data_IF_020436843495
#
_entry.id   IF_020436843495
#
_cell.length_a   1.000
_cell.length_b   1.000
_cell.length_c   1.000
_cell.angle_alpha   90.00
_cell.angle_beta   90.00
_cell.angle_gamma   90.00
#
_symmetry.space_group_name_H-M   'P 1'
#
loop_
_entity.id
_entity.type
_entity.pdbx_description
1 polymer ?
#
# COMPACT_ATOMS: atom_id res chain seq x y z
N UNK A 1 -6.81 -8.99 -6.46
CA UNK A 1 -7.00 -8.26 -7.80
C UNK A 1 -6.32 -7.11 -7.69
N UNK A 2 -5.24 -6.91 -6.56
CA UNK A 2 -4.46 -5.43 -6.72
C UNK A 2 -2.68 -5.08 -6.99
N UNK A 3 -2.56 -6.23 -7.30
CA UNK A 3 -1.17 -6.44 -7.80
C UNK A 3 -0.77 -5.52 -9.03
N UNK A 4 -2.34 -5.54 -10.18
CA UNK A 4 -2.56 -5.22 -11.07
C UNK A 4 -2.38 -3.30 -11.21
N UNK A 5 -2.53 -2.54 -9.85
CA UNK A 5 -2.25 -1.15 -9.71
C UNK A 5 -1.13 -0.48 -9.80
N UNK A 6 -0.17 -0.58 -8.96
CA UNK A 6 1.29 -0.19 -9.49
C UNK A 6 1.86 -0.14 -11.30
N UNK A 7 1.56 -1.23 -11.77
CA UNK A 7 1.84 -2.10 -13.28
C UNK A 7 1.10 -1.00 -13.70
N UNK A 8 -0.01 -1.03 -14.02
CA UNK A 8 -1.89 0.06 -14.66
C UNK A 8 -1.18 1.31 -14.91
N UNK A 9 -0.89 1.68 -13.39
CA UNK A 9 -0.51 3.09 -13.50
C UNK A 9 0.99 3.53 -13.92
N UNK A 10 2.22 2.75 -13.73
CA UNK A 10 3.00 2.82 -14.54
C UNK A 10 2.76 2.22 -16.09
N UNK A 11 2.06 1.33 -16.55
CA UNK A 11 2.07 1.89 -18.02
C UNK A 11 0.94 2.95 -18.62
N UNK A 12 -0.19 3.70 -17.81
CA UNK A 12 -0.83 4.83 -18.03
C UNK A 12 0.08 5.68 -18.16
N UNK A 13 1.42 6.12 -17.38
CA UNK A 13 2.13 7.02 -17.30
C UNK A 13 3.36 7.00 -18.26
N UNK A 14 3.49 6.09 -18.95
CA UNK A 14 4.28 5.75 -19.80
C UNK A 14 3.90 5.74 -21.49
N UNK A 15 2.09 5.54 -20.91
CA UNK A 15 1.27 5.79 -22.23
C UNK A 15 1.10 7.26 -22.29
N UNK A 16 1.17 8.10 -21.23
CA UNK A 16 0.92 9.81 -21.10
C UNK A 16 2.75 10.54 -22.05
N UNK A 17 3.39 9.71 -21.56
CA UNK A 17 4.52 10.17 -21.90
C UNK A 17 4.32 10.22 -23.45
N UNK A 18 3.88 9.28 -24.90
CA UNK A 18 4.15 8.73 -25.90
C UNK A 18 3.74 10.63 -26.76
N UNK A 19 2.80 11.26 -26.51
CA UNK A 19 2.41 12.49 -26.87
C UNK A 19 3.52 13.38 -27.03
N UNK A 20 4.01 13.16 -25.64
CA UNK A 20 5.15 14.33 -25.44
C UNK A 20 6.26 13.65 -26.56
N UNK A 21 6.65 12.17 -26.24
CA UNK A 21 7.80 11.81 -27.31
C UNK A 21 7.28 12.19 -29.07
N UNK A 22 6.26 12.39 -29.16
CA UNK A 22 5.74 12.51 -30.48
C UNK A 22 5.50 14.18 -30.69
N UNK A 23 5.49 15.22 -30.06
CA UNK A 23 5.47 16.75 -30.53
C UNK A 23 7.46 16.70 -30.45
N UNK A 24 7.83 16.38 -29.42
CA UNK A 24 9.87 16.34 -29.49
C UNK A 24 10.19 16.35 -30.90
N UNK A 25 9.42 15.06 -31.41
CA UNK A 25 10.25 14.36 -32.78
C UNK A 25 10.05 15.18 -33.59
N UNK A 26 8.33 15.66 -33.62
CA UNK A 26 7.84 16.40 -35.19
C UNK A 26 8.34 17.99 -34.66
N UNK A 27 8.73 18.17 -33.93
CA UNK A 27 8.68 19.88 -33.64
C UNK A 27 7.64 20.62 -33.48
N UNK A 28 6.06 20.08 -33.32
CA UNK A 28 5.12 20.53 -33.37
C UNK A 28 4.11 20.00 -31.91
N UNK A 29 4.06 20.87 -30.93
CA UNK A 29 2.96 20.37 -30.27
C UNK A 29 1.45 20.24 -30.31
N UNK A 30 1.34 19.90 -31.70
CA UNK A 30 -0.10 19.95 -31.98
C UNK A 30 -0.40 18.60 -32.86
N UNK A 31 1.46 17.54 -33.12
CA UNK A 31 1.00 16.37 -33.13
C UNK A 31 0.40 15.53 -33.18
N UNK A 32 0.14 15.41 -31.76
CA UNK A 32 -0.96 14.31 -31.33
C UNK A 32 -2.32 14.59 -31.35
N UNK A 33 -2.76 15.76 -32.20
CA UNK A 33 -3.84 15.97 -32.54
C UNK A 33 -4.36 16.56 -33.39
N UNK A 34 -3.07 16.52 -34.14
CA UNK A 34 -3.09 17.37 -35.89
C UNK A 34 -4.49 16.98 -36.47
N UNK A 35 -4.90 15.71 -36.56
CA UNK A 35 -5.50 14.86 -37.26
C UNK A 35 -6.80 14.17 -36.56
N UNK A 36 -6.75 14.91 -35.42
CA UNK A 36 -8.11 14.63 -35.04
C UNK A 36 -9.46 15.72 -34.82
N UNK A 37 -8.82 16.76 -35.96
CA UNK A 37 -10.22 17.63 -35.83
C UNK A 37 -10.69 18.59 -35.35
N UNK A 38 -9.55 18.03 -33.89
CA UNK A 38 -10.10 18.74 -31.92
C UNK A 38 -9.51 20.53 -32.28
N UNK A 39 -8.51 20.48 -32.49
CA UNK A 39 -8.00 22.41 -33.05
C UNK A 39 -7.49 22.50 -31.86
N UNK A 40 -6.83 23.72 -32.00
CA UNK A 40 -5.64 24.20 -30.75
C UNK A 40 -6.15 24.42 -29.32
N UNK A 41 -7.80 24.34 -28.93
CA UNK A 41 -8.26 24.43 -27.84
C UNK A 41 -8.34 22.81 -27.62
N UNK A 42 -8.75 21.95 -28.28
CA UNK A 42 -8.49 20.15 -27.62
C UNK A 42 -6.91 19.95 -27.17
N UNK A 43 -6.01 20.22 -28.32
CA UNK A 43 -4.94 20.45 -27.70
C UNK A 43 -4.56 20.71 -26.55
N UNK A 44 -4.94 22.14 -26.16
CA UNK A 44 -4.67 22.19 -25.23
C UNK A 44 -4.76 22.03 -24.06
N UNK A 45 -6.11 21.67 -23.80
CA UNK A 45 -7.02 20.86 -22.55
C UNK A 45 -6.21 19.33 -22.77
N UNK A 46 -6.11 19.13 -24.16
CA UNK A 46 -5.36 17.14 -23.58
C UNK A 46 -3.83 17.36 -23.33
N UNK A 47 -2.97 18.56 -23.28
CA UNK A 47 -1.77 18.84 -22.45
C UNK A 47 -1.76 18.98 -20.91
N UNK A 48 -2.81 19.60 -20.77
CA UNK A 48 -3.23 19.83 -19.01
C UNK A 48 -3.42 18.67 -18.80
N UNK A 49 -4.29 17.68 -19.47
CA UNK A 49 -4.68 16.58 -19.03
C UNK A 49 -2.74 15.56 -18.73
N UNK A 50 -2.15 15.67 -19.74
CA UNK A 50 -0.97 15.00 -19.78
C UNK A 50 -0.41 15.41 -18.75
N UNK A 51 -0.15 16.63 -18.39
CA UNK A 51 0.62 17.25 -17.50
C UNK A 51 0.50 16.68 -15.99
N UNK A 52 -1.03 17.01 -16.07
CA UNK A 52 -2.15 16.54 -14.60
C UNK A 52 -1.39 15.00 -14.39
N UNK A 53 -1.74 14.17 -15.56
CA UNK A 53 -1.35 12.73 -15.15
C UNK A 53 0.23 12.55 -14.58
N UNK A 54 1.13 13.34 -15.48
CA UNK A 54 2.71 13.15 -15.12
C UNK A 54 2.93 13.32 -14.31
N UNK A 55 2.32 14.25 -13.06
CA UNK A 55 3.01 14.59 -12.08
C UNK A 55 2.49 13.65 -10.93
N UNK A 56 1.02 13.54 -11.30
CA UNK A 56 -0.04 12.78 -10.21
C UNK A 56 0.45 11.68 -9.97
N UNK A 57 0.87 10.56 -11.21
CA UNK A 57 0.63 8.95 -11.29
C UNK A 57 1.76 8.55 -10.59
N UNK A 58 3.20 9.60 -10.66
CA UNK A 58 4.33 9.08 -9.95
C UNK A 58 4.34 9.25 -8.23
N UNK A 59 3.88 10.00 -7.60
CA UNK A 59 3.27 10.37 -6.54
C UNK A 59 2.16 9.66 -6.37
N UNK A 60 1.19 9.42 -6.73
CA UNK A 60 0.17 8.46 -6.42
C UNK A 60 0.56 6.44 -6.32
N UNK A 61 1.82 6.34 -6.88
CA UNK A 61 2.67 5.32 -6.56
C UNK A 61 3.55 5.29 -5.56
N UNK A 62 4.34 6.53 -5.59
CA UNK A 62 5.39 6.53 -4.13
C UNK A 62 4.06 6.43 -3.02
N UNK A 63 3.06 7.38 -2.83
CA UNK A 63 2.29 6.53 -1.66
C UNK A 63 1.64 5.34 -1.34
N UNK A 64 1.62 4.49 -2.84
CA UNK A 64 1.07 3.12 -2.74
C UNK A 64 2.26 1.95 -2.71
N UNK A 65 3.12 2.74 -2.01
CA UNK A 65 4.53 2.08 -1.98
C UNK A 65 5.05 2.13 -0.91
N UNK A 66 4.86 3.72 -0.44
CA UNK A 66 4.97 3.79 1.23
C UNK A 66 4.25 3.79 1.96
N UNK A 67 2.80 3.31 1.98
CA UNK A 67 1.70 3.05 2.99
C UNK A 67 1.89 1.93 2.96
N UNK A 68 2.29 1.08 2.69
CA UNK A 68 2.58 -0.46 3.03
C UNK A 68 3.52 -0.61 4.00
N UNK A 69 2.59 -0.90 5.08
CA UNK A 69 3.39 -1.77 6.42
C UNK A 69 3.61 -3.69 5.57
N UNK A 70 4.81 -3.40 5.74
CA UNK A 70 5.53 -4.53 5.32
C UNK A 70 5.70 -5.89 6.21
N UNK A 71 5.14 -6.69 6.21
CA UNK A 71 5.66 -8.08 7.49
C UNK A 71 6.17 -8.62 7.24
N UNK A 72 7.54 -9.32 7.38
CA UNK A 72 8.33 -10.33 7.02
C UNK A 72 8.49 -10.89 8.06
N UNK A 73 9.82 -11.87 7.95
CA UNK A 73 10.18 -13.04 9.06
C UNK A 73 11.09 -12.09 9.84
N UNK A 74 11.93 -11.24 9.92
CA UNK A 74 12.76 -10.26 10.09
C UNK A 74 12.48 -9.43 11.11
N UNK A 75 10.82 -8.73 10.71
CA UNK A 75 10.36 -7.56 11.32
C UNK A 75 9.17 -6.77 10.38
N UNK A 76 9.11 -5.59 10.99
CA UNK A 76 8.27 -4.42 10.41
C UNK A 76 8.56 -3.57 9.51
N UNK A 77 8.59 -3.01 8.42
CA UNK A 77 8.74 -2.10 8.13
C UNK A 77 7.51 -0.92 7.96
N UNK A 78 7.64 -0.21 8.86
CA UNK A 78 6.70 0.54 9.12
C UNK A 78 6.36 1.64 7.91
N UNK A 79 5.24 2.31 8.02
CA UNK A 79 4.90 2.95 6.98
C UNK A 79 5.34 4.43 6.79
N UNK A 80 5.27 5.20 5.82
CA UNK A 80 6.01 6.43 5.91
C UNK A 80 7.25 6.95 6.07
N UNK A 81 8.11 5.73 6.02
CA UNK A 81 9.70 5.78 6.25
C UNK A 81 9.92 6.08 7.35
N UNK A 82 9.05 5.31 8.35
CA UNK A 82 9.27 5.42 10.07
C UNK A 82 10.53 4.46 10.11
N UNK A 83 10.92 3.83 9.18
CA UNK A 83 12.42 3.02 9.09
C UNK A 83 11.75 1.69 9.54
N UNK A 84 12.70 0.61 9.84
CA UNK A 84 12.31 -0.55 9.82
C UNK A 84 12.46 -1.29 10.93
N UNK A 85 11.32 -2.10 12.01
CA UNK A 85 11.52 -2.29 13.29
C UNK A 85 11.43 -3.92 13.01
N UNK A 86 13.28 -4.06 13.61
CA UNK A 86 12.94 -5.73 13.59
C UNK A 86 12.30 -6.23 14.69
N UNK A 87 12.07 -7.58 14.81
CA UNK A 87 11.51 -8.46 15.33
C UNK A 87 11.86 -8.40 17.23
N UNK A 88 12.97 -8.05 16.93
CA UNK A 88 14.12 -8.08 18.79
C UNK A 88 13.29 -6.68 19.23
N UNK A 89 12.72 -5.75 18.40
CA UNK A 89 11.96 -4.45 19.08
C UNK A 89 10.87 -4.46 19.13
N UNK A 90 10.02 -5.67 18.77
CA UNK A 90 8.75 -5.83 19.13
C UNK A 90 7.86 -5.69 20.33
N UNK A 91 7.56 -5.15 21.30
CA UNK A 91 7.15 -5.36 22.37
C UNK A 91 5.61 -5.89 22.36
N UNK A 92 4.93 -5.87 21.45
CA UNK A 92 3.01 -6.62 21.37
C UNK A 92 2.70 -6.59 20.38
N UNK A 93 2.02 -8.37 19.88
CA UNK A 93 1.28 -8.43 19.18
C UNK A 93 -0.41 -8.71 19.81
N UNK A 94 -1.32 -7.82 18.88
CA UNK A 94 -2.43 -7.96 19.67
C UNK A 94 -3.34 -8.43 18.58
N UNK A 95 -4.63 -9.13 18.87
CA UNK A 95 -5.82 -9.43 18.50
C UNK A 95 -7.03 -8.32 18.56
N UNK A 96 -7.35 -7.77 17.51
CA UNK A 96 -8.57 -6.89 17.96
C UNK A 96 -9.82 -7.40 17.10
N UNK A 97 -10.64 -7.61 17.84
CA UNK A 97 -11.85 -8.79 17.31
C UNK A 97 -13.19 -7.42 16.31
N UNK A 98 -13.66 -7.76 15.63
CA UNK A 98 -14.82 -7.16 14.81
C UNK A 98 -15.87 -6.50 16.20
N UNK A 99 -16.05 -5.13 16.12
CA UNK A 99 -17.11 -4.93 17.43
C UNK A 99 -16.17 -4.17 18.70
N UNK A 100 -16.42 -3.13 19.20
CA UNK A 100 -15.96 -2.43 20.25
C UNK A 100 -16.92 -1.53 20.61
N UNK A 101 -16.96 -0.47 21.96
CA UNK A 101 -17.60 0.10 22.38
C UNK A 101 -18.14 1.57 21.87
N UNK A 102 -17.40 2.03 20.79
CA UNK A 102 -17.59 3.07 19.67
C UNK A 102 -17.40 3.16 18.46
N UNK A 103 -18.13 2.76 17.71
CA UNK A 103 -18.05 3.03 15.90
C UNK A 103 -17.60 2.08 15.34
N UNK A 104 -18.31 0.60 16.12
CA UNK A 104 -17.37 -0.63 15.66
C UNK A 104 -17.98 -1.31 14.65
N UNK A 105 -19.68 -1.08 13.69
CA UNK A 105 -19.96 -2.40 13.07
C UNK A 105 -19.27 -2.38 12.07
N UNK A 106 -18.23 -1.54 11.58
CA UNK A 106 -17.61 -1.72 10.29
C UNK A 106 -16.12 -1.48 10.54
N UNK A 107 -15.83 -1.61 11.41
CA UNK A 107 -14.27 -1.74 11.91
C UNK A 107 -14.03 -3.81 11.51
N UNK A 108 -13.37 -4.12 10.25
CA UNK A 108 -13.06 -5.25 10.01
C UNK A 108 -12.05 -5.28 11.31
N UNK A 109 -11.95 -7.28 12.00
CA UNK A 109 -11.02 -7.40 12.88
C UNK A 109 -9.70 -7.39 12.12
N UNK A 110 -8.68 -7.42 13.36
CA UNK A 110 -7.30 -6.85 12.93
C UNK A 110 -6.15 -7.40 13.86
N UNK A 111 -4.69 -7.32 13.12
CA UNK A 111 -3.42 -7.66 14.33
C UNK A 111 -3.27 -6.14 14.00
N UNK A 112 -3.02 -5.92 15.76
CA UNK A 112 -1.79 -4.39 15.98
C UNK A 112 -0.41 -4.96 16.70
N UNK A 113 0.62 -4.54 16.18
CA UNK A 113 2.27 -4.97 16.12
C UNK A 113 2.34 -3.33 16.44
N UNK A 114 2.82 -3.35 17.67
CA UNK A 114 3.21 -2.34 18.53
C UNK A 114 5.16 -2.56 18.82
N UNK A 115 5.60 -1.32 18.61
CA UNK A 115 7.52 -1.57 19.04
C UNK A 115 7.51 -0.93 20.25
N UNK A 116 8.68 -1.27 20.95
CA UNK A 116 9.13 -0.56 22.09
C UNK A 116 9.45 0.82 21.55
N UNK A 117 8.86 2.08 22.19
CA UNK A 117 9.06 3.36 22.16
C UNK A 117 8.66 3.51 20.96
N UNK A 118 7.84 3.29 19.79
CA UNK A 118 7.28 4.02 18.76
C UNK A 118 5.74 3.65 18.92
N UNK A 119 5.55 2.59 19.66
CA UNK A 119 3.94 2.31 19.60
C UNK A 119 3.32 2.00 18.71
N UNK A 120 2.39 1.87 18.06
CA UNK A 120 1.68 1.23 17.04
C UNK A 120 2.50 1.38 15.88
N UNK A 121 2.93 0.11 15.57
CA UNK A 121 3.93 0.32 14.42
C UNK A 121 3.56 -0.73 12.60
N UNK A 122 2.25 -1.42 12.68
CA UNK A 122 1.33 -2.06 12.01
C UNK A 122 -0.01 -2.17 12.64
N UNK A 123 -0.58 -2.30 11.58
CA UNK A 123 -2.17 -2.71 11.95
C UNK A 123 -2.45 -3.83 10.43
N UNK A 124 -3.07 -5.12 10.52
CA UNK A 124 -3.18 -5.94 9.24
C UNK A 124 -4.41 -5.81 9.43
N UNK A 125 -5.31 -6.15 8.49
CA UNK A 125 -7.05 -6.16 8.84
C UNK A 125 -7.33 -7.17 7.89
N UNK A 126 -8.44 -8.00 8.63
CA UNK A 126 -8.89 -9.61 7.52
C UNK A 126 -9.43 -8.98 6.07
N UNK A 127 -9.57 -7.63 6.15
CA UNK A 127 -10.13 -7.04 4.63
C UNK A 127 -8.90 -6.97 3.52
N UNK A 128 -7.49 -6.89 4.48
CA UNK A 128 -6.62 -6.83 3.10
C UNK A 128 -5.90 -7.60 2.47
N UNK A 129 -5.49 -7.89 1.51
CA UNK A 129 -5.15 -8.52 0.28
C UNK A 129 -4.07 -9.59 0.47
N UNK A 130 -3.17 -9.32 1.61
CA UNK A 130 -1.81 -10.14 2.02
C UNK A 130 -2.07 -10.40 3.16
N UNK A 131 -3.36 -10.38 3.70
CA UNK A 131 -4.27 -10.91 5.36
C UNK A 131 -3.81 -12.84 5.97
N UNK A 132 -3.22 -13.41 4.79
CA UNK A 132 -2.68 -14.75 4.50
C UNK A 132 -1.08 -14.71 4.72
N UNK A 133 -0.47 -13.43 3.88
CA UNK A 133 0.78 -13.71 4.22
C UNK A 133 1.13 -13.34 5.74
N UNK A 134 0.67 -12.13 6.17
CA UNK A 134 1.12 -11.70 7.47
C UNK A 134 0.92 -12.39 8.83
N UNK A 135 -0.74 -12.80 8.33
CA UNK A 135 -1.04 -14.17 9.25
C UNK A 135 0.42 -15.33 9.75
N UNK A 136 0.57 -15.67 8.35
CA UNK A 136 2.01 -16.49 8.22
C UNK A 136 3.14 -15.77 9.48
N UNK A 137 3.42 -15.15 8.74
CA UNK A 137 4.39 -14.27 9.48
C UNK A 137 4.20 -14.04 10.93
N UNK A 138 3.07 -13.57 11.22
CA UNK A 138 2.45 -12.87 12.74
C UNK A 138 2.74 -14.70 13.69
N UNK A 139 2.17 -15.72 12.80
CA UNK A 139 2.57 -17.38 13.50
C UNK A 139 3.84 -17.16 13.91
N UNK A 140 4.84 -17.10 12.42
CA UNK A 140 6.34 -17.59 12.17
C UNK A 140 6.96 -16.78 14.16
N UNK A 141 6.48 -15.34 13.80
CA UNK A 141 6.61 -14.80 15.35
C UNK A 141 6.22 -15.15 16.21
N UNK A 142 4.95 -15.72 16.45
CA UNK A 142 4.72 -16.04 17.77
C UNK A 142 5.60 -17.16 18.34
N UNK A 143 5.82 -18.36 17.58
CA UNK A 143 6.54 -19.15 17.68
C UNK A 143 7.89 -18.88 18.25
N UNK A 144 8.49 -17.81 17.52
CA UNK A 144 9.83 -17.66 17.64
C UNK A 144 9.94 -16.76 19.36
N UNK A 145 8.90 -16.15 18.94
CA UNK A 145 9.01 -14.88 20.57
C UNK A 145 7.58 -15.03 20.65
N UNK A 146 7.29 -16.13 22.00
CA UNK A 146 6.00 -16.16 22.36
C UNK A 146 5.30 -14.97 23.45
N UNK A 147 6.73 -14.29 23.59
CA UNK A 147 6.53 -13.27 24.73
C UNK A 147 6.00 -12.15 24.26
N UNK A 148 5.76 -11.70 23.02
CA UNK A 148 5.33 -10.66 22.27
C UNK A 148 3.71 -10.59 22.17
N UNK A 149 3.44 -11.71 22.57
CA UNK A 149 2.10 -11.85 21.79
C UNK A 149 0.92 -11.61 23.25
N UNK A 150 -0.16 -10.76 22.92
CA UNK A 150 -0.51 -9.96 24.38
C UNK A 150 -1.53 -10.15 25.21
N UNK A 151 -1.80 -11.68 25.08
CA UNK A 151 -2.92 -12.06 25.68
C UNK A 151 -3.08 -13.62 25.01
N UNK A 152 -3.89 -14.42 25.78
CA UNK A 152 -4.13 -15.94 25.41
C UNK A 152 -5.10 -15.61 24.05
N UNK A 153 -6.27 -14.78 23.87
CA UNK A 153 -6.99 -14.86 22.80
C UNK A 153 -6.42 -14.70 21.16
N UNK A 154 -5.07 -13.70 21.81
CA UNK A 154 -4.50 -13.44 20.22
C UNK A 154 -3.65 -14.81 20.10
N UNK A 155 -3.31 -15.18 20.80
CA UNK A 155 -2.65 -16.51 21.23
C UNK A 155 -2.95 -17.64 20.52
N UNK A 156 -4.49 -17.89 20.76
CA UNK A 156 -5.84 -19.17 20.05
C UNK A 156 -5.96 -18.39 18.92
N UNK A 157 -5.91 -17.37 18.49
CA UNK A 157 -6.18 -16.96 16.93
C UNK A 157 -5.06 -17.05 15.82
N UNK A 158 -3.92 -16.89 16.60
CA UNK A 158 -2.45 -17.51 16.08
C UNK A 158 -2.48 -18.92 15.79
N UNK A 159 -2.99 -19.64 16.52
CA UNK A 159 -3.18 -21.31 16.25
C UNK A 159 -4.20 -21.94 15.94
N UNK A 160 -5.42 -21.01 16.17
CA UNK A 160 -6.60 -21.58 15.30
C UNK A 160 -6.93 -21.99 14.19
N UNK A 161 -5.88 -20.56 13.31
CA UNK A 161 -6.17 -20.40 11.87
C UNK A 161 -5.58 -21.73 11.47
N UNK A 162 -5.59 -22.79 11.11
CA UNK A 162 -4.98 -23.82 10.39
C UNK A 162 -4.32 -23.76 9.10
N UNK A 163 -3.80 -24.46 8.21
CA UNK A 163 -3.55 -24.13 7.26
C UNK A 163 -4.91 -24.42 5.91
#
# INVERSE_FOLDING_TARGET
MRWLGPPLLAATWLAGLSPVVLAIREGDWQAPVRDSGLGAAGASVGWVVVAVLLVTIPLAVRVLLTYRTVLDAGGVDAPFGRGRHVLADLERVRWVPQGGPVNAAHRPERFEVSASGAGLVARVTRQEADWESALAVLRYWSRARPEIVADEQTAQVLADAGP
#
